data_IF_267154535868
#
_entry.id   IF_267154535868
#
_cell.length_a   1.000
_cell.length_b   1.000
_cell.length_c   1.000
_cell.angle_alpha   90.00
_cell.angle_beta   90.00
_cell.angle_gamma   90.00
#
_symmetry.space_group_name_H-M   'P 1'
#
loop_
_entity.id
_entity.type
_entity.pdbx_description
1 polymer ?
#
# COMPACT_ATOMS: atom_id res chain seq x y z
N UNK A 1 5.91 11.50 -30.67
CA UNK A 1 4.80 10.53 -30.14
C UNK A 1 4.95 10.78 -28.59
N UNK A 2 3.29 11.47 -27.79
CA UNK A 2 4.07 11.83 -26.49
C UNK A 2 3.12 10.63 -26.02
N UNK A 3 4.82 9.81 -25.00
CA UNK A 3 4.16 9.02 -24.22
C UNK A 3 3.18 9.76 -22.98
N UNK A 4 2.41 8.46 -23.09
CA UNK A 4 1.23 8.85 -21.45
C UNK A 4 1.83 8.53 -20.48
N UNK A 5 1.60 9.79 -19.73
CA UNK A 5 2.44 9.74 -18.46
C UNK A 5 1.68 10.12 -17.13
N UNK A 6 1.98 9.84 -16.08
CA UNK A 6 1.68 10.36 -14.60
C UNK A 6 2.93 11.13 -14.06
N UNK A 7 2.24 11.94 -14.07
CA UNK A 7 3.00 13.26 -13.63
C UNK A 7 3.38 13.42 -12.36
N UNK A 8 2.73 12.99 -11.69
CA UNK A 8 2.18 13.15 -10.19
C UNK A 8 1.48 11.79 -9.63
N UNK A 9 1.41 11.77 -8.08
CA UNK A 9 0.91 10.44 -7.73
C UNK A 9 0.83 11.41 -6.17
N UNK A 10 -0.06 12.16 -5.45
CA UNK A 10 -0.03 12.52 -4.44
C UNK A 10 -0.99 11.94 -3.43
N UNK A 11 -0.71 11.28 -1.57
CA UNK A 11 -1.38 10.87 -1.43
C UNK A 11 -2.64 12.31 -0.60
N UNK A 12 -3.89 12.17 -0.97
CA UNK A 12 -4.71 13.03 -0.12
C UNK A 12 -5.62 12.31 0.63
N UNK A 13 -4.73 11.62 1.70
CA UNK A 13 -5.82 11.04 2.50
C UNK A 13 -6.24 11.67 3.36
N UNK A 14 -7.65 12.49 3.47
CA UNK A 14 -7.72 12.99 4.70
C UNK A 14 -8.51 12.57 5.93
N UNK A 15 -8.50 11.20 6.11
CA UNK A 15 -8.95 10.67 7.05
C UNK A 15 -7.98 9.86 7.82
N UNK A 16 -7.34 10.69 9.21
CA UNK A 16 -6.17 10.22 9.96
C UNK A 16 -7.38 8.84 10.64
N UNK A 17 -7.82 8.11 10.24
CA UNK A 17 -8.28 6.95 10.83
C UNK A 17 -6.89 6.08 11.24
N UNK A 18 -7.27 5.12 12.06
CA UNK A 18 -5.83 3.58 12.30
C UNK A 18 -6.14 2.92 11.00
N UNK A 19 -5.86 2.98 10.32
CA UNK A 19 -5.34 2.19 9.02
C UNK A 19 -5.02 0.90 9.54
N UNK A 20 -5.82 -0.10 9.36
CA UNK A 20 -5.79 -1.61 9.30
C UNK A 20 -4.38 -2.15 8.89
N UNK A 21 -3.42 -2.32 9.11
CA UNK A 21 -2.35 -2.94 8.81
C UNK A 21 -2.24 -4.13 7.95
N UNK A 22 -1.93 -4.49 6.54
CA UNK A 22 -1.92 -5.56 6.23
C UNK A 22 -1.83 -7.09 7.27
N UNK A 23 -1.13 -6.73 7.79
CA UNK A 23 -0.87 -8.03 8.91
C UNK A 23 -0.92 -7.44 10.12
N UNK A 24 -1.72 -7.95 11.08
CA UNK A 24 -2.12 -7.88 12.58
C UNK A 24 -0.58 -8.13 13.35
N UNK A 25 -0.72 -7.43 14.45
CA UNK A 25 0.71 -7.56 15.16
C UNK A 25 0.60 -8.96 16.35
N UNK A 26 -0.55 -9.56 16.29
CA UNK A 26 -0.49 -10.78 16.77
C UNK A 26 0.06 -11.36 15.76
N UNK A 27 -0.42 -11.70 14.63
CA UNK A 27 0.24 -12.42 13.83
C UNK A 27 1.74 -12.48 13.32
N UNK A 28 1.93 -10.98 13.35
CA UNK A 28 3.44 -10.58 13.60
C UNK A 28 4.00 -11.53 14.17
N UNK A 29 3.67 -11.54 16.20
CA UNK A 29 4.52 -11.66 16.72
C UNK A 29 4.35 -13.49 16.96
N UNK A 30 3.37 -14.02 16.21
CA UNK A 30 3.28 -15.02 16.35
C UNK A 30 4.59 -15.40 15.26
N UNK A 31 4.61 -15.22 14.17
CA UNK A 31 5.22 -15.55 13.26
C UNK A 31 7.04 -15.42 13.52
N UNK A 32 7.43 -14.24 14.45
CA UNK A 32 8.60 -14.28 14.80
C UNK A 32 8.44 -14.57 15.54
N UNK A 33 8.04 -15.82 16.44
CA UNK A 33 7.99 -16.50 17.81
C UNK A 33 8.13 -15.50 18.76
N UNK A 34 7.34 -14.08 19.02
CA UNK A 34 7.60 -13.56 20.67
C UNK A 34 6.78 -14.19 21.37
N UNK A 35 6.08 -15.15 21.20
CA UNK A 35 5.05 -15.45 22.24
C UNK A 35 5.86 -16.32 23.43
N UNK A 36 5.83 -15.48 24.49
CA UNK A 36 6.83 -16.63 25.68
C UNK A 36 5.55 -17.62 25.91
N UNK A 37 5.93 -18.88 26.01
CA UNK A 37 5.36 -20.14 26.72
C UNK A 37 4.37 -19.40 27.88
N UNK A 38 2.99 -19.60 27.48
CA UNK A 38 1.93 -19.54 28.78
C UNK A 38 2.75 -20.86 29.33
N UNK A 39 3.10 -20.58 30.71
CA UNK A 39 3.47 -21.82 32.07
C UNK A 39 1.52 -21.86 31.88
N UNK A 40 1.35 -22.69 31.92
CA UNK A 40 0.01 -23.22 32.47
C UNK A 40 -0.16 -23.43 33.73
N UNK A 41 0.95 -23.02 34.95
CA UNK A 41 0.62 -23.01 36.43
C UNK A 41 0.74 -21.65 36.48
N UNK A 42 -0.99 -21.47 37.09
CA UNK A 42 -1.45 -20.87 38.20
C UNK A 42 -0.98 -20.19 39.23
N UNK A 43 0.49 -19.37 38.75
CA UNK A 43 0.61 -18.40 40.19
C UNK A 43 1.48 -17.47 39.45
N UNK A 44 1.00 -16.07 38.94
CA UNK A 44 1.56 -14.90 39.44
C UNK A 44 1.15 -14.14 38.41
N UNK A 45 0.35 -12.83 38.81
CA UNK A 45 -0.52 -11.83 38.49
C UNK A 45 0.37 -10.75 37.92
N UNK A 46 1.39 -10.69 38.83
CA UNK A 46 1.93 -9.69 38.12
C UNK A 46 3.29 -8.94 37.25
N UNK A 47 3.39 -10.09 36.07
CA UNK A 47 4.30 -9.29 35.10
C UNK A 47 3.80 -9.67 33.50
N UNK A 48 2.58 -8.70 33.72
CA UNK A 48 1.81 -8.30 32.25
C UNK A 48 2.22 -7.35 31.67
N UNK A 49 3.35 -6.35 32.62
CA UNK A 49 3.98 -5.18 32.19
C UNK A 49 5.18 -4.83 31.43
N UNK A 50 5.61 -5.91 30.69
CA UNK A 50 6.72 -6.06 29.98
C UNK A 50 6.44 -6.39 28.77
N UNK A 51 5.45 -6.48 28.06
CA UNK A 51 4.92 -6.70 26.71
C UNK A 51 4.70 -5.81 25.73
N UNK A 52 4.18 -4.90 27.04
CA UNK A 52 3.80 -3.56 26.20
C UNK A 52 4.38 -2.98 25.28
N UNK A 53 5.99 -2.68 25.64
CA UNK A 53 7.22 -1.78 25.05
C UNK A 53 7.38 -2.41 23.99
N UNK A 54 7.31 -4.13 23.39
CA UNK A 54 7.53 -4.43 22.36
C UNK A 54 6.46 -4.30 21.28
N UNK A 55 5.23 -4.55 21.70
CA UNK A 55 4.13 -4.07 20.45
C UNK A 55 4.38 -2.26 20.22
N UNK A 56 4.58 -1.86 20.26
CA UNK A 56 4.83 -0.08 19.52
C UNK A 56 6.45 -0.15 18.80
N UNK A 57 7.63 -1.10 19.42
CA UNK A 57 8.24 -1.22 18.34
C UNK A 57 7.47 -2.56 17.02
N UNK A 58 7.29 -3.18 17.20
CA UNK A 58 6.63 -4.20 16.52
C UNK A 58 5.69 -3.58 14.92
N UNK A 59 4.85 -2.63 15.92
CA UNK A 59 4.09 -1.72 14.99
C UNK A 59 5.12 -1.21 14.31
N UNK A 60 5.59 -0.16 14.56
CA UNK A 60 6.81 0.63 13.42
C UNK A 60 7.80 -0.79 12.80
N UNK A 61 7.69 -1.46 13.29
CA UNK A 61 8.44 -2.63 11.94
C UNK A 61 7.87 -2.80 11.29
N UNK A 62 6.71 -3.54 11.35
CA UNK A 62 5.49 -3.68 10.55
C UNK A 62 4.99 -2.74 9.65
N UNK A 63 4.78 -1.52 9.92
CA UNK A 63 4.22 -0.40 9.10
C UNK A 63 5.49 -0.30 8.18
N UNK A 64 6.75 -0.10 8.66
CA UNK A 64 8.28 0.34 8.25
C UNK A 64 8.17 -0.80 6.61
N UNK A 65 7.97 -2.16 7.21
CA UNK A 65 8.12 -3.20 6.32
C UNK A 65 6.86 -2.71 5.23
N UNK A 66 5.85 -2.97 5.38
CA UNK A 66 4.73 -2.35 4.48
C UNK A 66 5.20 -1.27 3.55
N UNK A 67 5.74 0.39 4.19
CA UNK A 67 6.03 0.94 3.54
C UNK A 67 7.20 1.15 2.33
N UNK A 68 7.94 -0.37 2.88
CA UNK A 68 9.47 -0.54 1.95
C UNK A 68 8.48 -1.07 0.83
N UNK A 69 7.85 -2.29 0.91
CA UNK A 69 7.02 -2.78 0.34
C UNK A 69 6.37 -2.61 -0.63
N UNK A 70 5.59 -1.36 -0.82
CA UNK A 70 5.04 -0.26 -1.47
C UNK A 70 6.04 0.75 -1.90
N UNK A 71 6.83 0.99 -1.50
CA UNK A 71 7.92 2.04 -2.46
C UNK A 71 8.58 0.63 -3.63
N UNK A 72 8.39 -0.35 -3.17
CA UNK A 72 9.32 -1.22 -4.17
C UNK A 72 8.83 -2.02 -5.19
N UNK A 73 7.49 -2.19 -4.83
CA UNK A 73 6.47 -2.42 -5.76
C UNK A 73 5.80 -1.83 -6.49
N UNK A 74 5.73 0.03 -6.09
CA UNK A 74 4.75 0.55 -6.60
C UNK A 74 3.09 0.30 -6.71
N UNK A 75 2.94 -0.50 -5.08
CA UNK A 75 1.52 -0.85 -4.99
C UNK A 75 0.57 -0.21 -4.04
N UNK A 76 -0.05 0.35 -3.66
CA UNK A 76 -0.60 0.92 -2.49
C UNK A 76 -1.13 -0.38 -2.09
N UNK A 77 -0.79 -0.79 -0.67
CA UNK A 77 -1.30 -1.88 0.36
C UNK A 77 -2.45 -1.71 1.24
N UNK A 78 -2.46 -0.14 1.39
CA UNK A 78 -3.48 0.09 2.31
C UNK A 78 -4.35 1.07 2.01
N UNK A 79 -5.79 0.90 2.28
CA UNK A 79 -6.63 1.95 1.91
C UNK A 79 -6.20 3.49 1.74
N UNK A 80 -6.13 4.01 0.28
CA UNK A 80 -5.74 5.32 0.52
C UNK A 80 -6.15 6.15 -0.54
N UNK A 81 -6.75 7.59 -0.78
CA UNK A 81 -7.23 8.13 -1.89
C UNK A 81 -6.02 9.00 -2.49
N UNK A 82 -5.79 8.75 -3.54
CA UNK A 82 -4.77 9.24 -4.35
C UNK A 82 -5.37 10.06 -5.35
N UNK A 83 -4.52 11.20 -5.63
CA UNK A 83 -4.63 12.12 -6.40
C UNK A 83 -3.55 11.85 -7.75
N UNK A 84 -3.94 11.69 -8.95
CA UNK A 84 -2.94 11.26 -10.17
C UNK A 84 -3.00 12.66 -11.19
N UNK A 85 -1.78 13.13 -11.44
CA UNK A 85 -2.06 13.76 -12.46
C UNK A 85 -1.73 13.15 -13.89
N UNK A 86 -2.65 12.82 -14.66
CA UNK A 86 -2.40 12.00 -16.12
C UNK A 86 -2.83 12.93 -17.32
N UNK A 87 -1.42 12.96 -17.70
CA UNK A 87 -1.73 13.48 -19.30
C UNK A 87 -1.97 12.24 -20.50
N UNK A 88 -2.79 12.67 -20.92
CA UNK A 88 -3.35 11.77 -21.98
C UNK A 88 -3.14 11.92 -23.59
N UNK A 89 -2.14 11.21 -23.80
CA UNK A 89 -2.01 11.18 -25.33
C UNK A 89 -2.50 10.10 -26.08
N UNK A 90 -3.68 9.69 -25.62
CA UNK A 90 -4.63 8.77 -27.25
C UNK A 90 -4.01 7.45 -26.40
N UNK A 91 -3.99 7.14 -25.26
CA UNK A 91 -3.60 5.39 -25.01
C UNK A 91 -4.41 5.53 -23.87
N UNK A 92 -4.19 3.95 -23.23
CA UNK A 92 -4.61 3.03 -22.14
C UNK A 92 -3.27 4.08 -21.03
N UNK A 93 -3.76 4.10 -19.76
CA UNK A 93 -2.85 4.57 -18.30
C UNK A 93 -3.20 3.66 -17.25
N UNK A 94 -2.46 2.94 -16.84
CA UNK A 94 -2.71 2.11 -15.95
C UNK A 94 -2.75 3.26 -14.48
N UNK A 95 -3.58 3.25 -13.87
CA UNK A 95 -3.37 3.64 -12.00
C UNK A 95 -2.61 3.15 -11.27
N UNK A 96 -1.96 3.55 -10.42
CA UNK A 96 -1.46 3.15 -9.15
C UNK A 96 -2.98 2.24 -8.58
N UNK A 97 -2.63 1.15 -7.90
CA UNK A 97 -4.09 0.77 -7.55
C UNK A 97 -3.27 -0.75 -6.20
N UNK A 98 -4.18 -1.43 -6.12
CA UNK A 98 -5.50 -1.97 -7.22
C UNK A 98 -6.12 -0.46 -6.92
N UNK A 99 -7.22 -0.17 -8.09
CA UNK A 99 -8.62 0.83 -8.01
C UNK A 99 -9.77 0.31 -7.60
N UNK A 100 -10.14 1.40 -6.75
CA UNK A 100 -11.14 1.44 -6.71
C UNK A 100 -12.51 2.71 -7.33
N UNK A 101 -12.97 3.41 -6.57
CA UNK A 101 -13.86 4.22 -7.23
C UNK A 101 -13.22 5.49 -7.65
N UNK A 102 -13.33 6.24 -8.45
CA UNK A 102 -13.15 7.56 -8.60
C UNK A 102 -13.98 8.33 -8.11
N UNK A 103 -13.53 9.68 -7.28
CA UNK A 103 -14.72 10.34 -6.62
C UNK A 103 -14.35 11.75 -6.75
N UNK A 104 -13.68 11.98 -7.67
CA UNK A 104 -13.14 13.40 -8.71
C UNK A 104 -12.38 13.22 -9.82
N UNK A 105 -12.54 14.34 -10.32
CA UNK A 105 -11.79 14.42 -11.71
C UNK A 105 -12.01 15.77 -12.66
N UNK A 106 -10.82 16.29 -12.70
CA UNK A 106 -10.70 17.78 -13.40
C UNK A 106 -9.81 17.33 -14.51
N UNK A 107 -10.33 19.10 -15.23
CA UNK A 107 -9.57 19.03 -16.65
C UNK A 107 -8.00 20.13 -15.95
N UNK A 108 -7.55 20.21 -17.24
CA UNK A 108 -6.59 21.25 -17.07
C UNK A 108 -6.42 22.42 -16.31
N UNK A 109 -8.01 22.89 -16.72
CA UNK A 109 -8.45 24.44 -15.83
C UNK A 109 -8.73 24.03 -14.71
N UNK A 110 -9.04 23.37 -14.56
CA UNK A 110 -9.64 22.77 -12.67
C UNK A 110 -11.13 22.86 -12.90
N UNK A 111 -11.50 22.42 -14.22
CA UNK A 111 -13.23 22.36 -14.17
C UNK A 111 -13.10 20.90 -13.96
N UNK A 112 -14.55 20.88 -13.51
CA UNK A 112 -15.14 19.47 -13.53
C UNK A 112 -15.35 18.71 -14.57
N UNK A 113 -14.88 17.14 -14.37
CA UNK A 113 -14.83 16.45 -15.37
C UNK A 113 -16.27 15.45 -14.99
N UNK A 114 -16.90 15.06 -16.20
CA UNK A 114 -18.11 14.30 -15.76
C UNK A 114 -17.58 13.06 -15.86
N UNK A 115 -17.82 11.95 -14.70
CA UNK A 115 -17.29 10.53 -14.14
C UNK A 115 -17.87 9.71 -15.29
N UNK A 116 -19.11 10.30 -16.13
CA UNK A 116 -19.61 9.12 -17.39
C UNK A 116 -18.82 8.81 -18.20
N UNK A 117 -17.72 10.33 -18.68
CA UNK A 117 -16.92 10.41 -19.81
C UNK A 117 -15.89 9.64 -19.27
N UNK A 118 -15.29 8.93 -17.94
CA UNK A 118 -14.31 8.57 -18.17
C UNK A 118 -14.87 7.36 -17.65
N UNK A 119 -13.79 6.24 -18.50
CA UNK A 119 -13.79 4.32 -18.74
C UNK A 119 -12.87 4.47 -18.06
N UNK A 120 -13.30 3.33 -17.29
CA UNK A 120 -11.91 2.87 -16.11
C UNK A 120 -12.17 1.23 -17.20
N UNK A 121 -11.41 0.64 -17.62
CA UNK A 121 -10.77 -0.99 -17.91
C UNK A 121 -9.98 -1.88 -17.44
N UNK A 122 -10.43 -3.08 -16.87
CA UNK A 122 -9.71 -3.84 -15.86
C UNK A 122 -10.71 -4.33 -14.47
N UNK A 123 -10.02 -5.12 -13.82
CA UNK A 123 -10.52 -5.80 -12.85
C UNK A 123 -9.67 -4.76 -11.60
N UNK A 124 -8.77 -6.05 -10.88
CA UNK A 124 -7.87 -4.97 -9.92
C UNK A 124 -6.69 -3.87 -10.34
N UNK A 125 -6.24 -4.26 -11.52
CA UNK A 125 -5.47 -3.23 -11.90
C UNK A 125 -6.30 -2.59 -13.48
N UNK A 126 -6.75 -1.12 -13.00
CA UNK A 126 -7.06 -0.88 -13.97
C UNK A 126 -6.62 0.58 -14.67
N UNK A 127 -6.89 0.57 -15.75
CA UNK A 127 -6.68 1.62 -17.16
C UNK A 127 -7.65 2.58 -16.99
N UNK A 128 -7.28 3.72 -17.36
CA UNK A 128 -8.56 4.81 -17.68
C UNK A 128 -8.01 5.20 -19.11
N UNK A 129 -9.18 5.55 -19.17
CA UNK A 129 -9.25 6.09 -20.73
C UNK A 129 -10.33 7.08 -21.05
N UNK A 130 -9.70 7.89 -21.02
CA UNK A 130 -10.27 9.23 -21.43
C UNK A 130 -9.88 9.98 -22.52
N UNK A 131 -10.40 10.17 -23.50
CA UNK A 131 -10.25 10.54 -24.69
C UNK A 131 -9.95 11.76 -25.24
N UNK A 132 -11.39 12.62 -24.55
CA UNK A 132 -11.61 13.91 -24.86
C UNK A 132 -10.47 14.76 -24.13
N UNK A 133 -10.08 14.57 -23.32
CA UNK A 133 -8.81 15.66 -22.25
C UNK A 133 -7.23 15.24 -22.41
N UNK A 134 -6.82 16.15 -22.45
CA UNK A 134 -5.10 16.06 -22.58
C UNK A 134 -4.38 15.84 -21.54
N UNK A 135 -4.79 16.53 -20.84
CA UNK A 135 -4.45 16.63 -18.64
C UNK A 135 -5.52 16.15 -18.54
N UNK A 136 -5.92 15.46 -17.07
CA UNK A 136 -6.81 15.80 -16.21
C UNK A 136 -5.84 15.18 -14.75
N UNK A 137 -6.54 15.53 -13.40
CA UNK A 137 -6.23 15.09 -12.59
C UNK A 137 -7.25 14.68 -11.89
N UNK A 138 -7.20 13.12 -11.31
CA UNK A 138 -8.07 12.44 -11.15
C UNK A 138 -7.80 11.97 -9.48
N UNK A 139 -8.77 11.73 -8.65
CA UNK A 139 -9.00 11.10 -7.42
C UNK A 139 -9.82 10.47 -7.43
N UNK A 140 -9.46 9.36 -6.41
CA UNK A 140 -9.92 8.29 -6.21
C UNK A 140 -9.28 7.18 -4.82
N UNK A 141 -10.00 6.25 -4.71
CA UNK A 141 -9.58 5.25 -3.56
C UNK A 141 -8.84 4.03 -4.07
N UNK A 142 -7.48 3.49 -3.81
CA UNK A 142 -6.80 2.79 -4.09
C UNK A 142 -6.08 1.57 -2.89
N UNK A 143 -5.83 0.85 -3.11
CA UNK A 143 -5.03 -0.40 -1.91
C UNK A 143 -6.07 -1.51 -2.00
N UNK A 144 -5.82 -1.76 -0.98
CA UNK A 144 -6.49 -3.74 -0.11
C UNK A 144 -7.48 -2.84 0.96
N UNK A 145 -7.97 -3.94 1.25
CA UNK A 145 -8.79 -4.46 2.69
C UNK A 145 -10.01 -3.55 2.62
N UNK A 146 -10.65 -2.49 2.18
CA UNK A 146 -12.06 -2.03 2.39
C UNK A 146 -12.89 -2.64 1.95
N UNK A 147 -14.31 -2.83 2.05
CA UNK A 147 -15.52 -3.29 1.46
C UNK A 147 -15.34 -3.51 0.12
N UNK A 148 -14.95 -2.05 -0.63
CA UNK A 148 -14.90 -1.89 -1.85
C UNK A 148 -13.78 -1.92 -2.50
N UNK A 149 -12.65 -2.32 -2.04
CA UNK A 149 -11.54 -3.18 -2.27
C UNK A 149 -10.81 -4.39 -2.41
N UNK A 150 -9.86 -5.06 -3.23
CA UNK A 150 -9.98 -6.31 -3.04
C UNK A 150 -9.24 -7.02 -1.67
N UNK A 151 -9.16 -8.05 -1.16
CA UNK A 151 -8.28 -8.10 0.04
C UNK A 151 -6.94 -8.19 -1.04
N UNK A 152 -6.13 -8.24 0.38
CA UNK A 152 -4.74 -8.37 0.16
C UNK A 152 -4.02 -9.77 -0.36
N UNK A 153 -3.23 -10.02 -1.13
CA UNK A 153 -3.22 -11.38 -1.45
C UNK A 153 -2.16 -11.80 -0.17
N UNK A 154 -2.37 -13.06 -0.05
CA UNK A 154 -1.79 -14.12 1.32
C UNK A 154 0.02 -13.85 0.76
N UNK A 155 0.23 -13.98 -0.35
CA UNK A 155 1.60 -13.84 -0.31
C UNK A 155 2.61 -12.41 -0.53
N UNK A 156 1.69 -11.63 -0.29
CA UNK A 156 2.11 -10.44 -0.25
C UNK A 156 2.05 -10.10 1.48
N UNK A 157 1.31 -10.64 2.01
CA UNK A 157 1.24 -10.36 3.71
C UNK A 157 2.53 -11.57 3.92
N UNK A 158 2.30 -12.74 3.39
CA UNK A 158 3.77 -13.37 4.04
C UNK A 158 5.18 -12.67 3.57
N UNK A 159 5.44 -11.98 2.68
CA UNK A 159 6.49 -11.53 2.27
C UNK A 159 6.72 -10.35 3.03
N UNK A 160 5.58 -9.56 3.38
CA UNK A 160 5.40 -8.25 4.71
C UNK A 160 6.00 -8.65 5.87
N UNK A 161 5.97 -9.62 6.29
CA UNK A 161 6.01 -10.70 7.79
C UNK A 161 7.65 -10.91 7.28
N UNK A 162 8.33 -11.24 6.35
CA UNK A 162 9.59 -11.53 6.25
C UNK A 162 10.54 -10.37 5.75
N UNK A 163 9.87 -9.50 5.68
CA UNK A 163 10.79 -8.36 5.54
C UNK A 163 10.69 -7.61 7.32
N UNK A 164 9.54 -7.44 8.09
CA UNK A 164 9.59 -7.43 8.98
C UNK A 164 10.54 -8.02 10.20
N UNK A 165 10.37 -9.39 9.57
CA UNK A 165 11.25 -10.42 10.54
C UNK A 165 12.90 -9.80 10.31
N UNK A 166 12.71 -9.65 9.30
CA UNK A 166 14.14 -8.85 8.43
C UNK A 166 14.73 -7.77 9.23
N UNK A 167 13.84 -6.69 9.51
CA UNK A 167 13.98 -5.27 10.37
C UNK A 167 14.16 -5.40 11.83
N UNK A 168 13.60 -6.62 12.48
CA UNK A 168 13.54 -7.14 13.41
C UNK A 168 14.71 -7.59 14.23
N UNK A 169 15.43 -8.31 13.06
CA UNK A 169 16.95 -9.00 13.57
C UNK A 169 17.62 -8.21 13.02
N UNK A 170 17.70 -7.10 12.42
CA UNK A 170 19.10 -6.26 11.82
C UNK A 170 18.65 -5.16 12.67
N UNK A 171 18.33 -4.88 13.62
CA UNK A 171 18.47 -3.21 14.00
C UNK A 171 19.48 -2.38 13.73
N UNK A 172 19.23 -1.72 12.99
CA UNK A 172 20.37 -0.38 12.49
C UNK A 172 20.32 -0.39 10.96
N UNK A 173 20.90 0.59 10.45
CA UNK A 173 21.57 0.91 9.27
C UNK A 173 22.21 -0.39 8.22
N UNK A 174 21.49 -1.55 8.07
CA UNK A 174 21.87 -2.35 7.31
C UNK A 174 21.19 -1.90 5.42
N UNK A 175 22.62 -1.64 5.12
CA UNK A 175 22.16 -1.70 3.48
C UNK A 175 21.48 -2.67 2.06
N UNK A 176 21.79 -3.89 3.22
CA UNK A 176 21.17 -4.90 2.84
C UNK A 176 19.56 -5.14 2.79
N UNK A 177 19.40 -4.34 4.07
CA UNK A 177 17.44 -4.32 4.04
C UNK A 177 17.00 -3.83 2.52
N UNK A 178 17.36 -2.80 1.72
CA UNK A 178 17.05 -2.07 0.92
C UNK A 178 16.91 -3.28 -0.57
N UNK A 179 18.36 -4.53 -0.29
CA UNK A 179 18.57 -5.24 -1.08
C UNK A 179 17.39 -6.18 -1.38
N UNK A 180 16.95 -7.07 0.55
CA UNK A 180 16.17 -7.62 0.82
C UNK A 180 14.80 -7.29 -0.12
N UNK A 181 14.53 -6.19 0.54
CA UNK A 181 13.23 -5.48 0.33
C UNK A 181 12.48 -6.20 -1.51
N UNK A 182 14.22 -5.12 -2.03
CA UNK A 182 13.29 -5.30 -3.53
C UNK A 182 13.83 -6.65 -4.47
N UNK A 183 14.05 -7.66 -3.49
CA UNK A 183 14.18 -8.88 -3.71
C UNK A 183 12.69 -9.82 -3.74
N UNK A 184 11.87 -9.09 -2.65
CA UNK A 184 10.71 -10.06 -2.42
C UNK A 184 9.82 -9.31 -3.09
N UNK A 185 9.99 -7.59 -3.39
CA UNK A 185 9.07 -6.87 -3.97
C UNK A 185 9.07 -7.23 -5.83
N UNK A 186 10.14 -7.70 -6.17
CA UNK A 186 10.49 -8.15 -7.58
C UNK A 186 9.73 -8.34 -8.39
N UNK A 187 8.81 -9.95 -7.73
CA UNK A 187 7.56 -10.31 -8.46
C UNK A 187 6.57 -9.52 -8.32
N UNK A 188 6.14 -8.58 -7.90
CA UNK A 188 4.57 -7.50 -7.85
C UNK A 188 5.34 -6.31 -8.09
N UNK A 189 6.44 -5.82 -8.92
CA UNK A 189 6.57 -4.63 -9.14
C UNK A 189 5.81 -4.58 -10.55
N UNK A 190 5.17 -3.29 -10.19
CA UNK A 190 4.40 -2.37 -11.07
C UNK A 190 5.29 -1.18 -12.12
N UNK A 191 5.40 -1.46 -13.23
CA UNK A 191 6.29 -0.32 -14.22
C UNK A 191 4.92 0.73 -14.36
N UNK A 192 4.89 1.48 -13.68
CA UNK A 192 4.02 2.61 -13.60
C UNK A 192 4.44 3.97 -14.17
N UNK A 193 5.32 4.12 -14.83
CA UNK A 193 6.36 5.17 -15.25
C UNK A 193 7.12 4.37 -16.81
N UNK A 194 6.17 3.88 -17.40
CA UNK A 194 6.54 3.36 -18.98
C UNK A 194 6.09 3.93 -19.97
#
# INVERSE_FOLDING_TARGET
MKLNAIHSINDVTTESGPFEEPVAIEELKEYLRLGGFVDTDESTSDDISEFDFDDEIIADINQAARELMEQYTGITLIPKTLEVVVSNGKGRQELPGPVGEITEALDYNGDEIDLDDITLVGNTWKYIKCPKYEEMTITYTAGYGNDDLPQIPKAIKVDIMRLAAYLYIHRGDDPAIQVYASQLARKYKRNLWA
#
